data_IF_353826238905
#
_entry.id   IF_353826238905
#
_cell.length_a   1.000
_cell.length_b   1.000
_cell.length_c   1.000
_cell.angle_alpha   90.00
_cell.angle_beta   90.00
_cell.angle_gamma   90.00
#
_symmetry.space_group_name_H-M   'P 1'
#
loop_
_entity.id
_entity.type
_entity.pdbx_description
1 polymer ?
#
# COMPACT_ATOMS: atom_id res chain seq x y z
N UNK A 1 -4.50 -6.21 16.70
CA UNK A 1 -3.67 -6.60 15.89
C UNK A 1 -2.67 -5.54 16.95
N UNK A 2 -1.38 -6.04 17.43
CA UNK A 2 -0.49 -4.94 17.83
C UNK A 2 1.01 -4.36 16.97
N UNK A 3 0.00 -2.82 15.88
CA UNK A 3 0.74 -2.51 14.89
C UNK A 3 2.30 -1.92 15.41
N UNK A 4 3.60 -2.39 15.13
CA UNK A 4 4.67 -1.77 15.57
C UNK A 4 5.56 -1.08 14.73
N UNK A 5 5.00 -1.13 13.22
CA UNK A 5 5.67 0.27 12.22
C UNK A 5 4.37 0.65 10.92
N UNK A 6 4.11 1.49 10.92
CA UNK A 6 3.14 2.46 10.53
C UNK A 6 4.31 2.96 8.99
N UNK A 7 3.72 2.58 7.83
CA UNK A 7 4.43 3.04 6.72
C UNK A 7 3.49 3.59 5.44
N UNK A 8 3.87 5.11 5.87
CA UNK A 8 3.19 6.38 4.73
C UNK A 8 3.93 6.49 3.64
N UNK A 9 3.37 6.13 2.54
CA UNK A 9 3.79 5.80 1.45
C UNK A 9 2.76 7.41 0.29
N UNK A 10 3.51 7.87 -0.06
CA UNK A 10 3.23 8.70 -1.03
C UNK A 10 2.86 8.20 -2.63
N UNK A 11 2.32 8.18 -2.88
CA UNK A 11 1.97 7.68 -4.37
C UNK A 11 1.52 9.00 -5.34
N UNK A 12 2.36 8.93 -6.50
CA UNK A 12 1.35 9.40 -7.74
C UNK A 12 1.85 8.24 -9.33
N UNK A 13 0.97 7.79 -9.90
CA UNK A 13 0.60 7.12 -11.06
C UNK A 13 2.19 5.86 -11.01
N UNK A 14 1.72 5.17 -10.27
CA UNK A 14 2.65 4.03 -9.71
C UNK A 14 2.23 2.72 -10.38
N UNK A 15 1.77 2.89 -11.37
CA UNK A 15 0.80 1.50 -11.28
C UNK A 15 1.41 0.17 -12.08
N UNK A 16 3.07 0.41 -12.44
CA UNK A 16 3.77 -0.29 -12.93
C UNK A 16 4.46 -0.77 -11.78
N UNK A 17 4.66 -0.42 -10.79
CA UNK A 17 5.25 -0.88 -9.33
C UNK A 17 4.26 -0.97 -8.71
N UNK A 18 3.24 -0.82 -8.22
CA UNK A 18 2.73 -0.49 -6.75
C UNK A 18 2.24 -2.06 -6.33
N UNK A 19 2.04 -3.16 -7.24
CA UNK A 19 2.07 -4.58 -6.75
C UNK A 19 3.82 -5.22 -6.05
N UNK A 20 4.68 -4.94 -6.80
CA UNK A 20 5.83 -5.02 -6.10
C UNK A 20 6.32 -4.27 -5.21
N UNK A 21 6.00 -3.13 -4.84
CA UNK A 21 5.97 -2.52 -3.60
C UNK A 21 5.35 -3.00 -2.34
N UNK A 22 4.13 -3.14 -2.57
CA UNK A 22 3.41 -3.34 -2.00
C UNK A 22 3.66 -5.01 -1.57
N UNK A 23 3.88 -5.70 -1.95
CA UNK A 23 4.58 -7.48 -1.50
C UNK A 23 5.88 -7.07 -0.81
N UNK A 24 6.64 -6.10 -1.13
CA UNK A 24 8.17 -6.45 0.09
C UNK A 24 7.59 -5.51 1.19
N UNK A 25 6.57 -4.70 1.62
CA UNK A 25 6.41 -4.22 2.97
C UNK A 25 5.82 -5.46 3.47
N UNK A 26 5.09 -5.94 2.50
CA UNK A 26 4.42 -7.42 3.60
C UNK A 26 5.44 -8.64 3.63
N UNK A 27 5.97 -9.24 3.32
CA UNK A 27 7.41 -10.32 2.81
C UNK A 27 7.84 -10.28 3.86
N UNK A 28 8.64 -9.15 4.08
CA UNK A 28 9.15 -8.52 5.69
C UNK A 28 9.40 -8.70 6.87
N UNK A 29 10.16 -9.16 7.47
CA UNK A 29 10.67 -8.98 8.82
C UNK A 29 9.60 -9.26 10.36
N UNK A 30 8.70 -10.03 10.25
CA UNK A 30 8.13 -10.70 11.64
C UNK A 30 7.17 -9.39 11.94
N UNK A 31 7.96 -8.25 12.16
CA UNK A 31 6.76 -6.75 12.73
C UNK A 31 5.75 -7.13 12.09
N UNK A 32 4.89 -7.05 12.77
CA UNK A 32 3.20 -6.31 12.55
C UNK A 32 3.28 -5.21 11.83
N UNK A 33 3.06 -4.58 10.87
CA UNK A 33 3.26 -3.42 10.19
C UNK A 33 1.64 -2.84 9.86
N UNK A 34 1.38 -1.46 9.20
CA UNK A 34 0.10 -1.42 8.39
C UNK A 34 0.84 -0.15 7.13
N UNK A 35 0.42 -0.48 5.97
CA UNK A 35 0.91 0.26 5.29
C UNK A 35 -0.18 1.43 4.84
N UNK A 36 0.01 2.81 4.67
CA UNK A 36 -0.72 3.85 4.21
C UNK A 36 -0.35 4.76 3.02
N UNK A 37 -0.76 4.07 1.70
CA UNK A 37 -0.45 4.87 0.32
C UNK A 37 -1.91 6.01 0.26
N UNK A 38 -1.03 7.44 0.20
CA UNK A 38 -1.35 8.42 0.18
C UNK A 38 -1.88 8.77 -1.32
N UNK A 39 -2.52 8.90 -2.09
CA UNK A 39 -2.70 8.95 -3.65
C UNK A 39 -2.58 10.64 -3.89
N UNK A 40 -1.62 10.99 -4.12
CA UNK A 40 -1.88 12.50 -5.38
C UNK A 40 -2.40 12.80 -6.48
N UNK A 41 -3.46 11.84 -6.22
CA UNK A 41 -4.52 12.09 -8.37
C UNK A 41 -3.75 11.41 -9.19
N UNK A 42 -3.35 10.27 -8.67
CA UNK A 42 -3.19 9.20 -9.72
C UNK A 42 -4.31 9.55 -10.98
N UNK A 43 -3.99 8.70 -11.97
CA UNK A 43 -5.11 8.79 -13.24
C UNK A 43 -4.25 7.67 -14.75
N UNK A 44 -3.41 6.79 -13.92
CA UNK A 44 -2.83 5.54 -14.64
C UNK A 44 -3.47 4.59 -14.09
N UNK A 45 -4.30 3.84 -13.41
CA UNK A 45 -4.94 2.92 -12.31
C UNK A 45 -4.27 2.54 -10.99
N UNK A 46 -3.52 3.24 -10.95
CA UNK A 46 -2.56 3.24 -9.46
C UNK A 46 -3.62 3.33 -8.29
N UNK A 47 -4.80 3.71 -8.40
CA UNK A 47 -5.43 3.85 -6.74
C UNK A 47 -6.69 2.79 -7.29
N UNK A 48 -7.42 2.48 -8.44
CA UNK A 48 -7.89 1.24 -8.26
C UNK A 48 -7.06 -0.23 -8.11
N UNK A 49 -5.92 -0.18 -8.19
CA UNK A 49 -4.65 -1.27 -7.94
C UNK A 49 -4.38 -1.31 -6.36
N UNK A 50 -4.57 -0.26 -5.74
CA UNK A 50 -4.68 -0.18 -4.46
C UNK A 50 -6.07 -0.95 -3.64
N UNK A 51 -7.03 -0.33 -4.18
CA UNK A 51 -7.98 -0.86 -3.69
C UNK A 51 -8.32 -2.40 -3.86
N UNK A 52 -7.99 -2.92 -5.36
CA UNK A 52 -7.85 -4.16 -5.12
C UNK A 52 -7.01 -4.89 -4.17
N UNK A 53 -6.21 -4.52 -3.65
CA UNK A 53 -4.86 -4.97 -2.89
C UNK A 53 -5.20 -4.80 -1.27
N UNK A 54 -6.11 -4.08 -1.32
CA UNK A 54 -6.90 -4.36 0.34
C UNK A 54 -7.65 -5.57 0.63
N UNK A 55 -8.05 -6.09 -0.52
CA UNK A 55 -8.62 -7.64 -0.67
C UNK A 55 -7.70 -8.18 0.24
N UNK A 56 -6.69 -8.25 -0.17
CA UNK A 56 -5.29 -9.45 0.19
C UNK A 56 -4.71 -9.03 1.87
N UNK A 57 -4.59 -7.83 0.96
CA UNK A 57 -3.17 -6.88 2.40
C UNK A 57 -4.55 -6.37 3.28
N UNK A 58 -5.29 -7.09 4.73
CA UNK A 58 -5.98 -6.50 5.61
C UNK A 58 -5.07 -5.07 6.38
N UNK A 59 -4.19 -5.12 6.21
CA UNK A 59 -3.26 -3.65 7.11
C UNK A 59 -2.78 -3.06 5.90
N UNK A 60 -3.46 -2.44 4.59
CA UNK A 60 -3.22 -1.62 3.76
C UNK A 60 -4.45 -0.94 3.98
N UNK A 61 -3.98 0.46 3.66
CA UNK A 61 -4.47 1.91 3.86
C UNK A 61 -4.58 2.33 2.37
N UNK A 62 -5.93 3.18 1.74
CA UNK A 62 -5.51 4.22 0.78
C UNK A 62 -5.87 5.55 1.48
N UNK A 63 -5.41 6.52 1.83
CA UNK A 63 -6.17 8.01 1.49
C UNK A 63 -5.91 8.62 0.62
N UNK A 64 -6.90 9.28 0.32
CA UNK A 64 -7.37 10.36 -1.09
C UNK A 64 -7.57 11.45 -0.43
#
# INVERSE_FOLDING_TARGET
MNIQLSILCPVLNERAYIDKLTETYFTTDGIQKEVFFIDAGSNDGTKERIIELQSTYKNLHLID
#
